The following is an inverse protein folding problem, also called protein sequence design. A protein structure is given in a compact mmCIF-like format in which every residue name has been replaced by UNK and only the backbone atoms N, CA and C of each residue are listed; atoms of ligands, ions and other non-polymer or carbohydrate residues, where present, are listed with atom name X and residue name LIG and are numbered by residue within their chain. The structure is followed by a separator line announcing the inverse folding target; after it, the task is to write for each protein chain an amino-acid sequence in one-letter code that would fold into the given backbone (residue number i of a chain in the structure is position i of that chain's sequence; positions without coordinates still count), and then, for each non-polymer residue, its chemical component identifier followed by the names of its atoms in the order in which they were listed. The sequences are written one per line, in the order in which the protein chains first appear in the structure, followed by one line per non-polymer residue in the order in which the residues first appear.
data_IF_789409072713
#
_entry.id   IF_789409072713
#
_cell.length_a   1.000
_cell.length_b   1.000
_cell.length_c   1.000
_cell.angle_alpha   90.00
_cell.angle_beta   90.00
_cell.angle_gamma   90.00
#
_symmetry.space_group_name_H-M   'P 1'
#
loop_
_entity.id
_entity.type
_entity.pdbx_description
1 polymer ?
#
# COMPACT_ATOMS: atom_id res chain seq x y z
N UNK A 1 3.97 50.97 -21.43
CA UNK A 1 3.76 49.62 -22.23
C UNK A 1 4.91 48.95 -21.33
N UNK A 2 6.03 48.98 -21.13
CA UNK A 2 7.57 48.47 -20.02
C UNK A 2 6.64 47.79 -19.01
N UNK A 3 5.91 48.96 -18.07
CA UNK A 3 5.31 48.37 -17.20
C UNK A 3 4.05 47.53 -17.05
N UNK A 4 3.19 47.83 -18.12
CA UNK A 4 2.41 46.80 -18.45
C UNK A 4 2.55 45.47 -18.38
N UNK A 5 3.62 44.97 -19.20
CA UNK A 5 4.13 43.78 -19.55
C UNK A 5 4.75 43.21 -17.92
N UNK A 6 5.41 43.87 -17.42
CA UNK A 6 6.36 43.23 -16.39
C UNK A 6 4.65 42.96 -15.62
N UNK A 7 4.07 44.00 -15.56
CA UNK A 7 2.91 43.30 -14.08
C UNK A 7 2.11 41.79 -14.93
N UNK A 8 2.01 42.13 -15.97
CA UNK A 8 1.24 40.46 -16.78
C UNK A 8 1.94 39.64 -16.46
N UNK A 9 3.09 39.09 -16.98
CA UNK A 9 4.21 38.68 -16.16
C UNK A 9 4.23 38.16 -14.90
N UNK A 10 4.32 39.15 -14.13
CA UNK A 10 4.36 39.01 -12.36
C UNK A 10 3.11 38.07 -12.22
N UNK A 11 1.90 38.94 -12.77
CA UNK A 11 0.27 38.23 -12.47
C UNK A 11 0.56 36.82 -12.84
N UNK A 12 1.23 36.57 -14.05
CA UNK A 12 0.97 35.25 -14.89
C UNK A 12 2.06 34.48 -14.18
N UNK A 13 3.13 34.56 -13.46
CA UNK A 13 3.86 33.62 -12.28
C UNK A 13 3.18 33.14 -11.42
N UNK A 14 2.62 34.52 -10.80
CA UNK A 14 1.88 34.16 -9.15
C UNK A 14 0.67 33.36 -9.13
N UNK A 15 0.14 33.67 -10.97
CA UNK A 15 -1.15 33.08 -10.47
C UNK A 15 -0.92 31.13 -11.10
N UNK A 16 0.19 31.05 -12.13
CA UNK A 16 0.72 29.21 -12.16
C UNK A 16 1.43 28.70 -10.31
N UNK A 17 2.17 29.59 -10.04
CA UNK A 17 2.43 29.13 -8.69
C UNK A 17 1.45 28.79 -7.70
N UNK A 18 0.40 29.54 -7.67
CA UNK A 18 -0.84 29.63 -6.49
C UNK A 18 -1.50 28.25 -7.38
N UNK A 19 -2.02 28.19 -8.69
CA UNK A 19 -2.48 27.19 -8.67
C UNK A 19 -1.88 25.54 -8.98
N UNK A 20 -0.81 25.52 -8.74
CA UNK A 20 0.56 24.42 -8.72
C UNK A 20 0.36 24.39 -7.08
N UNK A 21 0.37 25.02 -6.30
CA UNK A 21 0.03 25.19 -4.97
C UNK A 21 -1.44 24.41 -4.45
N UNK A 22 -2.73 24.78 -5.27
CA UNK A 22 -3.59 24.58 -4.62
C UNK A 22 -3.98 23.15 -5.19
N UNK A 23 -3.56 22.86 -6.57
CA UNK A 23 -3.68 21.52 -6.78
C UNK A 23 -2.87 20.45 -5.77
N UNK A 24 -2.20 20.89 -5.50
CA UNK A 24 -1.13 19.63 -4.64
C UNK A 24 -1.72 19.34 -3.12
N UNK A 25 -2.39 21.01 -2.53
CA UNK A 25 -3.31 20.65 -1.53
C UNK A 25 -4.26 19.81 -1.16
N UNK A 26 -5.20 20.24 -2.93
CA UNK A 26 -6.52 19.49 -3.10
C UNK A 26 -6.38 18.08 -3.23
N UNK A 27 -5.54 17.71 -3.76
CA UNK A 27 -4.55 16.15 -3.96
C UNK A 27 -4.44 15.58 -2.49
N UNK A 28 -3.56 16.10 -1.77
CA UNK A 28 -3.19 15.79 -0.35
C UNK A 28 -5.11 15.67 0.72
N UNK A 29 -5.46 16.59 0.47
CA UNK A 29 -6.70 16.85 1.04
C UNK A 29 -7.66 15.72 1.03
N UNK A 30 -7.54 15.40 -0.45
CA UNK A 30 -8.77 14.27 -1.32
C UNK A 30 -8.17 13.20 -0.95
N UNK A 31 -6.26 12.65 -0.47
CA UNK A 31 -6.47 11.54 -0.34
C UNK A 31 -6.93 10.93 0.87
N UNK A 32 -7.07 9.41 0.73
CA UNK A 32 -7.67 8.41 1.12
C UNK A 32 -9.42 8.48 1.59
N UNK A 33 -9.87 10.11 1.31
CA UNK A 33 -10.79 9.81 1.73
C UNK A 33 -12.42 9.38 0.57
N UNK A 34 -11.54 8.09 -0.18
CA UNK A 34 -12.76 7.22 -1.00
C UNK A 34 -12.87 6.47 0.16
N UNK A 35 -12.53 6.30 1.06
CA UNK A 35 -12.50 4.93 2.34
C UNK A 35 -13.81 5.45 3.15
N UNK A 36 -15.01 4.94 2.96
CA UNK A 36 -16.02 4.61 3.60
C UNK A 36 -16.20 5.62 5.08
N UNK A 37 -14.95 4.13 5.82
CA UNK A 37 -15.10 4.76 7.29
C UNK A 37 -13.57 5.37 7.68
N UNK A 38 -13.34 6.24 6.53
CA UNK A 38 -12.00 6.89 7.32
C UNK A 38 -11.68 7.82 8.26
N UNK A 39 -12.88 8.42 8.98
CA UNK A 39 -13.07 9.23 10.01
C UNK A 39 -12.67 7.91 11.43
N UNK A 40 -13.02 6.87 11.32
CA UNK A 40 -12.91 5.62 12.08
C UNK A 40 -11.91 4.24 12.04
N UNK A 41 -10.54 4.82 10.93
CA UNK A 41 -9.65 4.22 10.98
C UNK A 41 -8.44 5.36 11.51
N UNK A 42 -7.64 4.69 12.98
CA UNK A 42 -6.57 5.55 13.23
C UNK A 42 -5.13 4.40 13.40
N UNK A 43 -4.07 5.05 12.88
CA UNK A 43 -2.98 4.93 13.02
C UNK A 43 -2.16 4.64 14.09
N UNK A 44 -1.92 3.12 14.44
CA UNK A 44 -1.37 3.00 16.31
C UNK A 44 0.87 3.24 15.79
N UNK A 45 0.73 4.35 16.54
CA UNK A 45 2.40 4.68 16.79
C UNK A 45 3.32 4.47 18.02
N UNK A 46 4.63 4.20 17.49
CA UNK A 46 5.01 4.47 19.14
C UNK A 46 5.94 5.64 18.95
N UNK A 47 6.23 6.09 20.51
CA UNK A 47 6.72 6.92 21.22
C UNK A 47 7.99 6.71 21.67
N UNK A 48 9.17 6.58 21.57
CA UNK A 48 9.86 6.79 22.51
C UNK A 48 10.55 7.54 23.65
N UNK A 49 10.25 7.09 24.80
CA UNK A 49 10.20 7.67 25.92
C UNK A 49 11.50 8.90 25.84
N UNK A 50 12.58 9.14 25.60
CA UNK A 50 13.87 9.37 25.59
C UNK A 50 14.14 10.03 24.67
N UNK A 51 13.31 10.17 23.37
CA UNK A 51 14.14 10.60 22.30
C UNK A 51 12.98 11.69 22.03
N UNK A 52 11.79 10.93 22.44
CA UNK A 52 10.32 11.41 22.21
C UNK A 52 9.84 11.70 20.68
N UNK A 53 10.45 11.02 20.01
CA UNK A 53 10.22 10.72 18.73
C UNK A 53 9.20 9.94 18.38
N UNK A 54 8.53 10.15 17.62
CA UNK A 54 7.24 9.02 16.79
C UNK A 54 7.87 7.98 15.61
N UNK A 55 7.79 6.70 15.90
CA UNK A 55 7.71 6.10 15.38
C UNK A 55 6.33 5.30 14.85
N UNK A 56 6.46 4.80 12.62
CA UNK A 56 5.26 4.04 12.86
C UNK A 56 5.52 2.88 12.57
N UNK A 57 6.83 2.19 13.25
CA UNK A 57 6.66 0.71 13.37
C UNK A 57 5.96 0.51 14.83
N UNK A 58 5.42 -0.49 14.75
CA UNK A 58 4.91 -0.98 16.10
C UNK A 58 4.77 -2.92 16.14
N UNK A 59 4.86 -3.07 17.50
CA UNK A 59 5.28 -4.63 17.41
C UNK A 59 3.73 -5.35 17.27
N UNK A 60 4.60 -6.18 16.75
CA UNK A 60 2.97 -7.09 15.77
C UNK A 60 2.14 -7.71 16.76
N UNK A 61 1.94 -7.75 17.91
CA UNK A 61 1.40 -8.39 18.84
C UNK A 61 0.53 -7.04 19.32
N UNK A 62 0.71 -5.93 18.96
CA UNK A 62 -0.59 -4.55 19.25
C UNK A 62 -2.22 -4.45 18.80
N UNK A 63 -2.20 -4.91 17.86
CA UNK A 63 -3.27 -4.82 17.07
C UNK A 63 -4.12 -5.99 18.01
N UNK A 64 -3.88 -7.22 17.99
CA UNK A 64 -4.76 -8.19 18.86
C UNK A 64 -4.66 -7.78 19.93
N UNK A 65 -3.75 -7.51 21.01
CA UNK A 65 -3.97 -7.54 22.54
C UNK A 65 -4.60 -5.62 22.46
N UNK A 66 -4.99 -4.96 21.58
CA UNK A 66 -5.46 -3.39 21.81
C UNK A 66 -7.45 -3.64 21.32
N UNK A 67 -7.33 -4.55 20.59
CA UNK A 67 -8.90 -5.47 20.31
C UNK A 67 -8.94 -6.11 21.18
N UNK A 68 -8.54 -7.07 22.14
CA UNK A 68 -9.07 -7.41 23.32
C UNK A 68 -9.18 -6.77 23.88
N UNK A 69 -8.35 -5.90 24.76
CA UNK A 69 -8.58 -4.82 25.89
C UNK A 69 -8.73 -3.73 25.92
N UNK A 70 -8.75 -3.19 24.87
CA UNK A 70 -9.99 -1.54 24.43
C UNK A 70 -10.94 -1.50 24.19
N UNK A 71 -12.06 -1.55 24.68
CA UNK A 71 -13.88 -1.61 24.49
C UNK A 71 -13.06 -0.01 23.01
N UNK A 72 -14.54 -0.58 22.52
CA UNK A 72 -14.15 0.45 21.10
C UNK A 72 -13.89 0.33 19.80
N UNK A 73 -13.02 -0.62 19.70
CA UNK A 73 -12.07 -1.32 18.78
C UNK A 73 -12.63 -2.23 18.43
N UNK A 74 -13.33 -1.81 17.07
CA UNK A 74 -13.98 -3.24 16.29
C UNK A 74 -13.15 -4.18 15.69
N UNK A 75 -12.00 -3.71 14.62
CA UNK A 75 -10.94 -4.51 14.03
C UNK A 75 -9.68 -4.05 14.26
N UNK A 76 -8.67 -4.62 13.57
CA UNK A 76 -7.23 -4.61 13.35
C UNK A 76 -6.89 -4.52 12.11
N UNK A 77 -5.77 -4.17 11.41
CA UNK A 77 -5.29 -4.98 10.32
C UNK A 77 -3.46 -4.58 10.53
N UNK A 78 -2.74 -5.82 10.11
CA UNK A 78 -1.09 -4.78 9.95
C UNK A 78 -1.02 -4.85 8.74
N UNK A 79 0.23 -4.03 8.06
CA UNK A 79 0.57 -3.62 7.59
C UNK A 79 1.78 -3.47 7.41
N UNK A 80 3.05 -4.57 6.85
CA UNK A 80 4.13 -4.87 6.72
C UNK A 80 4.99 -4.41 5.30
N UNK A 81 5.08 -3.34 4.83
CA UNK A 81 6.18 -2.75 3.85
C UNK A 81 7.51 -3.64 3.40
N UNK A 82 7.57 -4.57 2.40
CA UNK A 82 8.99 -4.79 2.01
C UNK A 82 9.09 -4.94 0.60
N UNK A 83 10.55 -4.61 0.53
CA UNK A 83 10.95 -4.07 -1.01
C UNK A 83 12.26 -5.61 -1.41
N UNK A 84 11.82 -6.49 -0.44
CA UNK A 84 12.74 -7.79 -0.72
C UNK A 84 12.38 -9.05 -1.38
N UNK A 85 11.25 -8.96 -1.56
CA UNK A 85 10.42 -9.99 -1.88
C UNK A 85 10.94 -10.40 -3.57
N UNK A 86 11.01 -11.23 -4.22
CA UNK A 86 10.36 -12.04 -5.98
C UNK A 86 9.64 -12.51 -5.84
N UNK A 87 8.84 -12.23 -7.31
CA UNK A 87 8.06 -13.87 -7.83
C UNK A 87 9.27 -14.67 -8.84
N UNK A 88 9.16 -15.87 -8.70
CA UNK A 88 9.99 -16.75 -9.65
C UNK A 88 9.12 -16.90 -11.25
N UNK A 89 9.96 -16.43 -12.01
CA UNK A 89 9.51 -16.44 -13.29
C UNK A 89 9.66 -17.92 -13.94
N UNK A 90 8.42 -18.60 -14.10
CA UNK A 90 8.88 -20.29 -14.98
C UNK A 90 9.35 -20.25 -16.08
N UNK A 91 9.63 -19.15 -16.95
CA UNK A 91 10.24 -19.37 -18.00
C UNK A 91 11.80 -19.28 -17.86
N UNK A 92 12.00 -18.19 -17.03
CA UNK A 92 13.64 -18.26 -17.04
C UNK A 92 14.15 -18.74 -15.93
N UNK A 93 13.43 -19.62 -14.74
CA UNK A 93 13.86 -19.87 -13.06
C UNK A 93 14.25 -18.69 -12.58
N UNK A 94 14.56 -17.50 -12.93
CA UNK A 94 15.03 -16.06 -12.46
C UNK A 94 13.90 -15.72 -11.39
N UNK A 95 14.16 -14.68 -10.08
CA UNK A 95 13.52 -13.73 -9.66
C UNK A 95 13.38 -12.72 -9.81
N UNK A 96 12.05 -12.30 -10.18
CA UNK A 96 11.62 -10.54 -10.29
C UNK A 96 11.50 -10.10 -9.23
N UNK A 97 12.54 -9.11 -8.90
CA UNK A 97 12.35 -8.29 -7.68
C UNK A 97 10.75 -7.85 -7.76
N UNK A 98 9.99 -7.63 -6.45
CA UNK A 98 8.77 -6.53 -6.64
C UNK A 98 8.80 -5.55 -6.25
N UNK A 99 8.89 -4.28 -6.04
CA UNK A 99 9.85 -3.09 -5.87
C UNK A 99 8.88 -2.65 -4.90
N UNK A 100 7.95 -3.14 -5.09
CA UNK A 100 6.75 -2.73 -3.71
C UNK A 100 5.56 -3.55 -2.78
N UNK A 101 5.88 -4.60 -2.11
CA UNK A 101 4.83 -5.29 -1.30
C UNK A 101 4.28 -5.20 -0.46
N UNK A 102 3.29 -5.24 -0.17
CA UNK A 102 3.29 -5.27 1.42
C UNK A 102 2.34 -7.01 2.01
N UNK A 103 2.68 -7.11 3.48
CA UNK A 103 1.90 -8.11 3.92
C UNK A 103 1.17 -7.33 4.54
N UNK A 104 -0.42 -8.06 4.81
CA UNK A 104 -1.59 -7.36 5.45
C UNK A 104 -2.34 -8.50 5.95
N UNK A 105 -3.43 -8.22 6.79
CA UNK A 105 -4.21 -9.12 7.78
C UNK A 105 -5.27 -9.53 6.40
N UNK A 106 -6.17 -10.02 6.78
CA UNK A 106 -7.51 -10.65 5.91
C UNK A 106 -8.11 -9.34 6.00
N UNK A 107 -8.28 -8.69 7.27
CA UNK A 107 -9.27 -7.91 7.72
C UNK A 107 -9.26 -6.07 6.98
N UNK A 108 -7.83 -6.65 6.31
CA UNK A 108 -7.23 -5.42 5.48
C UNK A 108 -8.42 -4.92 4.33
N UNK A 109 -9.01 -5.86 3.27
CA UNK A 109 -9.73 -5.46 2.80
C UNK A 109 -11.32 -4.88 3.69
N UNK A 110 -11.85 -5.31 4.89
CA UNK A 110 -12.69 -5.24 4.96
C UNK A 110 -12.45 -3.57 5.90
N UNK A 111 -11.36 -2.90 6.22
CA UNK A 111 -11.08 -1.98 7.08
C UNK A 111 -10.77 -1.06 5.30
N UNK A 112 -10.17 -1.07 4.52
CA UNK A 112 -10.05 -0.13 3.52
C UNK A 112 -11.02 -0.75 1.79
N UNK A 113 -11.75 0.33 1.69
CA UNK A 113 -12.61 0.00 0.11
C UNK A 113 -11.66 0.18 -0.79
N UNK A 114 -10.55 -0.78 -1.06
CA UNK A 114 -9.71 -0.87 -2.23
C UNK A 114 -10.92 -1.87 -3.25
N UNK A 115 -10.83 -1.35 -4.48
CA UNK A 115 -11.42 -1.86 -5.38
C UNK A 115 -11.14 -2.93 -5.57
N UNK A 116 -11.72 -4.62 -5.59
CA UNK A 116 -11.06 -5.97 -6.24
C UNK A 116 -11.74 -6.07 -7.52
N UNK A 117 -11.23 -6.21 -8.72
CA UNK A 117 -11.78 -5.76 -9.88
C UNK A 117 -12.01 -7.20 -10.74
N UNK A 118 -11.12 -8.13 -10.16
CA UNK A 118 -11.41 -9.73 -10.29
C UNK A 118 -10.98 -10.36 -9.43
N UNK A 119 -11.63 -11.48 -9.06
CA UNK A 119 -11.80 -12.76 -8.48
C UNK A 119 -11.92 -12.21 -7.08
N UNK A 120 -11.72 -13.11 -6.45
CA UNK A 120 -12.33 -13.07 -4.98
C UNK A 120 -11.49 -13.50 -3.41
N UNK A 121 -10.86 -12.58 -2.53
CA UNK A 121 -10.51 -12.99 -1.34
C UNK A 121 -10.87 -14.23 -0.69
N UNK A 122 -10.30 -15.12 -0.37
CA UNK A 122 -10.63 -16.62 0.18
C UNK A 122 -9.97 -16.75 1.23
N UNK A 123 -10.58 -16.14 2.65
CA UNK A 123 -10.02 -16.30 3.81
C UNK A 123 -9.35 -17.84 4.34
N UNK A 124 -9.93 -18.96 3.08
CA UNK A 124 -9.66 -19.99 3.78
C UNK A 124 -8.69 -20.13 2.68
N UNK A 125 -7.98 -20.25 1.83
CA UNK A 125 -6.63 -20.20 1.26
C UNK A 125 -5.48 -19.79 1.76
N UNK A 126 -4.41 -20.87 2.51
CA UNK A 126 -3.37 -20.06 3.27
C UNK A 126 -2.85 -19.39 1.60
N UNK A 127 -1.69 -18.51 2.11
CA UNK A 127 -1.09 -17.53 0.76
C UNK A 127 -1.58 -17.35 0.00
N UNK A 128 -2.61 -16.46 -0.21
CA UNK A 128 -3.04 -15.58 -1.00
C UNK A 128 -2.36 -14.80 -1.33
N UNK A 129 -2.32 -13.95 -2.91
CA UNK A 129 -2.01 -12.53 -2.90
C UNK A 129 -2.88 -12.13 -3.95
N UNK A 130 -2.79 -10.48 -3.87
CA UNK A 130 -3.42 -9.39 -4.54
C UNK A 130 -2.40 -8.85 -5.66
N UNK A 131 -2.78 -8.79 -6.69
CA UNK A 131 -1.75 -7.89 -7.98
C UNK A 131 -2.51 -6.88 -8.13
N UNK A 132 -1.86 -5.84 -8.25
CA UNK A 132 -2.53 -4.42 -8.80
C UNK A 132 -2.55 -4.81 -10.55
N UNK A 133 -3.46 -4.14 -11.23
CA UNK A 133 -3.94 -4.57 -12.49
C UNK A 133 -2.74 -3.94 -13.78
N UNK A 134 -1.95 -3.07 -13.10
CA UNK A 134 -0.61 -2.58 -14.16
C UNK A 134 0.34 -3.65 -13.41
N UNK A 135 0.44 -4.31 -12.25
CA UNK A 135 1.53 -5.64 -12.52
C UNK A 135 1.11 -6.59 -13.24
N UNK A 136 -0.48 -6.96 -13.35
CA UNK A 136 -0.98 -8.17 -13.76
C UNK A 136 -0.87 -8.00 -15.22
N UNK A 137 -1.01 -6.74 -15.64
CA UNK A 137 -0.59 -6.54 -17.47
C UNK A 137 0.78 -6.63 -17.45
N UNK A 138 1.53 -6.12 -16.95
CA UNK A 138 3.18 -6.51 -17.00
C UNK A 138 4.06 -7.49 -17.08
N UNK A 139 3.23 -8.24 -16.00
CA UNK A 139 3.38 -9.51 -16.00
C UNK A 139 3.05 -10.91 -16.59
N UNK A 140 1.70 -11.12 -17.14
CA UNK A 140 0.84 -11.87 -17.02
C UNK A 140 0.57 -11.68 -18.64
N UNK A 141 0.63 -10.54 -19.30
CA UNK A 141 1.36 -10.49 -21.00
C UNK A 141 -0.51 -10.58 -21.31
N UNK A 142 -1.50 -9.73 -20.42
CA UNK A 142 -2.88 -9.60 -21.10
C UNK A 142 -3.82 -11.19 -20.65
N UNK A 143 -3.05 -12.00 -20.11
CA UNK A 143 -3.57 -13.56 -19.44
C UNK A 143 -4.25 -13.25 -18.14
N UNK A 144 -5.33 -14.03 -17.87
CA UNK A 144 -6.03 -13.85 -16.69
C UNK A 144 -5.19 -14.39 -15.47
N UNK A 145 -4.58 -13.62 -14.61
CA UNK A 145 -3.58 -14.02 -13.22
C UNK A 145 -4.21 -14.62 -12.73
N UNK A 146 -5.93 -14.88 -12.43
CA UNK A 146 -6.57 -15.36 -11.44
C UNK A 146 -5.95 -17.02 -11.55
N UNK A 147 -6.02 -17.54 -10.39
CA UNK A 147 -5.99 -18.98 -10.02
C UNK A 147 -4.72 -19.70 -10.36
N UNK A 148 -3.81 -18.77 -10.36
CA UNK A 148 -2.11 -18.98 -11.19
C UNK A 148 -1.60 -18.93 -9.21
N UNK A 149 -0.86 -19.80 -9.67
CA UNK A 149 0.16 -19.99 -8.30
C UNK A 149 1.73 -19.09 -9.07
N UNK A 150 2.08 -18.82 -7.78
CA UNK A 150 3.60 -17.89 -8.05
C UNK A 150 4.19 -18.74 -6.99
N UNK A 151 5.55 -18.53 -7.23
CA UNK A 151 6.68 -18.71 -5.78
C UNK A 151 7.23 -17.71 -5.70
N UNK A 152 7.59 -17.60 -4.33
CA UNK A 152 7.62 -16.02 -3.70
C UNK A 152 8.83 -16.22 -2.89
N UNK A 153 9.88 -15.35 -2.92
CA UNK A 153 10.93 -15.84 -2.08
C UNK A 153 11.60 -13.91 -1.46
N UNK A 154 11.83 -14.31 -0.28
CA UNK A 154 12.76 -13.48 0.04
C UNK A 154 14.51 -13.04 -0.28
N UNK A 155 14.54 -12.17 -1.28
CA UNK A 155 15.85 -12.34 -1.38
C UNK A 155 17.20 -11.21 -0.86
N UNK A 156 16.82 -11.03 0.19
CA UNK A 156 17.78 -9.96 1.01
C UNK A 156 18.08 -12.09 2.13
N UNK A 157 17.37 -12.96 1.98
CA UNK A 157 17.17 -13.94 3.33
C UNK A 157 18.24 -14.79 2.37
N UNK A 158 19.45 -15.54 2.91
CA UNK A 158 20.56 -16.23 3.10
C UNK A 158 19.87 -17.75 2.70
N UNK A 159 19.09 -18.04 3.63
CA UNK A 159 18.11 -19.31 3.81
C UNK A 159 17.36 -18.99 2.49
N UNK A 160 17.09 -20.31 1.70
CA UNK A 160 15.64 -20.98 1.15
C UNK A 160 14.40 -20.66 1.43
N UNK A 161 13.98 -19.82 1.70
CA UNK A 161 12.61 -19.44 2.29
C UNK A 161 11.46 -18.64 1.25
N UNK A 162 11.22 -19.93 0.66
CA UNK A 162 10.01 -18.85 -0.28
C UNK A 162 8.69 -19.89 0.18
N UNK A 163 7.36 -19.36 -0.50
CA UNK A 163 6.00 -19.87 -0.19
C UNK A 163 5.45 -19.64 -1.43
N UNK A 164 4.70 -20.83 -1.33
CA UNK A 164 3.48 -20.67 -3.01
C UNK A 164 2.42 -20.50 -2.56
N UNK A 165 2.06 -19.02 -3.14
CA UNK A 165 0.98 -18.28 -3.27
C UNK A 165 -0.11 -18.53 -4.29
N UNK A 166 -1.38 -18.22 -3.88
CA UNK A 166 -2.04 -18.32 -5.31
C UNK A 166 -2.91 -17.02 -5.44
N UNK A 167 -2.81 -16.24 -7.12
CA UNK A 167 -3.26 -15.19 -7.31
C UNK A 167 -5.01 -15.16 -6.87
N UNK A 168 -5.55 -14.04 -5.85
CA UNK A 168 -6.92 -14.23 -6.03
C UNK A 168 -7.91 -12.98 -6.47
#
# INVERSE_FOLDING_TARGET
KIYTVINIVGLAIAFSITLLISNHVITEWTMDKFHSNAGNIYRITNQYLESKEWESLTAYLIGPYAKQEIPGIVNYTRIMPSNSYGIKNNETEEYIPIPKSLFIDENFFQMFDFPIIQGKIDSTVLNWIVVTQNYAKQHFGGQNPIDKTVFIKDLDSEKDHGCVARIV
#
